data_IF_565025332948
#
_entry.id   IF_565025332948
#
_cell.length_a   1.000
_cell.length_b   1.000
_cell.length_c   1.000
_cell.angle_alpha   90.00
_cell.angle_beta   90.00
_cell.angle_gamma   90.00
#
_symmetry.space_group_name_H-M   'P 1'
#
loop_
_entity.id
_entity.type
_entity.pdbx_description
1 polymer ?
#
# COMPACT_ATOMS: atom_id res chain seq x y z
N UNK A 1 0.84 -21.35 2.83
CA UNK A 1 1.26 -22.60 2.19
C UNK A 1 3.19 -22.29 1.76
N UNK A 2 3.36 -21.11 1.00
CA UNK A 2 4.79 -20.76 0.97
C UNK A 2 5.26 -20.96 1.74
N UNK A 3 5.20 -19.51 2.67
CA UNK A 3 5.62 -19.81 3.86
C UNK A 3 6.10 -20.64 4.50
N UNK A 4 5.44 -21.75 4.94
CA UNK A 4 5.33 -22.73 5.15
C UNK A 4 6.33 -23.61 4.67
N UNK A 5 6.46 -24.14 3.12
CA UNK A 5 7.29 -25.04 2.14
C UNK A 5 8.73 -24.12 2.62
N UNK A 6 9.09 -23.10 2.63
CA UNK A 6 10.11 -22.73 2.83
C UNK A 6 10.89 -22.44 4.07
N UNK A 7 9.91 -22.46 5.34
CA UNK A 7 10.62 -23.08 6.46
C UNK A 7 10.78 -24.73 6.74
N UNK A 8 10.21 -25.59 6.06
CA UNK A 8 10.35 -26.89 6.06
C UNK A 8 11.36 -26.91 4.72
N UNK A 9 11.91 -26.28 3.93
CA UNK A 9 12.48 -26.88 2.88
C UNK A 9 13.63 -26.05 2.50
N UNK A 10 13.66 -25.14 3.26
CA UNK A 10 15.07 -23.99 2.60
C UNK A 10 16.25 -23.94 3.29
N UNK A 11 16.63 -25.26 4.48
CA UNK A 11 17.97 -25.76 5.01
C UNK A 11 18.61 -26.51 3.60
N UNK A 12 17.45 -27.20 3.18
CA UNK A 12 18.12 -28.06 2.02
C UNK A 12 19.01 -27.17 0.46
N UNK A 13 18.79 -25.73 0.76
CA UNK A 13 19.15 -24.88 -0.27
C UNK A 13 20.49 -24.01 0.13
N UNK A 14 20.73 -24.16 1.43
CA UNK A 14 21.38 -23.61 2.70
C UNK A 14 20.93 -22.51 3.35
N UNK A 15 19.77 -22.50 3.06
CA UNK A 15 18.78 -21.35 4.08
C UNK A 15 18.65 -21.86 5.58
N UNK A 16 18.53 -20.76 6.37
CA UNK A 16 17.86 -20.80 7.28
C UNK A 16 16.78 -20.47 7.77
N UNK A 17 15.83 -21.79 8.41
CA UNK A 17 14.51 -21.74 8.30
C UNK A 17 14.02 -20.66 10.07
N UNK A 18 15.16 -20.70 10.64
CA UNK A 18 15.35 -19.37 11.89
C UNK A 18 15.62 -18.39 11.62
N UNK A 19 15.90 -17.76 10.20
CA UNK A 19 16.01 -16.21 10.20
C UNK A 19 15.47 -16.42 8.58
N UNK A 20 13.88 -16.19 8.43
CA UNK A 20 13.24 -15.75 7.35
C UNK A 20 12.83 -14.34 7.61
N UNK A 21 13.26 -13.58 6.57
CA UNK A 21 12.54 -12.13 6.45
C UNK A 21 11.86 -11.99 5.44
N UNK A 22 10.72 -11.70 5.41
CA UNK A 22 9.43 -11.44 4.41
C UNK A 22 9.42 -10.22 4.30
N UNK A 23 9.86 -9.83 2.77
CA UNK A 23 9.51 -9.07 2.51
C UNK A 23 8.44 -7.98 1.32
N UNK A 24 8.05 -6.94 0.96
CA UNK A 24 7.45 -6.57 -0.34
C UNK A 24 6.80 -4.86 -0.43
N UNK A 25 6.64 -4.74 -1.49
CA UNK A 25 6.43 -3.36 -1.61
C UNK A 25 4.82 -3.26 -1.85
N UNK A 26 4.38 -1.78 -1.90
CA UNK A 26 3.09 -1.79 -2.07
C UNK A 26 2.11 -2.78 -1.41
N UNK A 27 1.05 -3.31 -2.39
CA UNK A 27 0.30 -4.77 -1.80
C UNK A 27 1.30 -5.84 -1.45
N UNK A 28 2.06 -5.67 -1.71
CA UNK A 28 3.13 -6.68 -0.81
C UNK A 28 3.86 -6.23 0.30
N UNK A 29 3.90 -5.11 0.75
CA UNK A 29 4.11 -4.75 1.87
C UNK A 29 3.04 -4.66 2.73
N UNK A 30 1.84 -4.68 2.36
CA UNK A 30 0.60 -4.94 3.66
C UNK A 30 0.45 -6.04 3.27
N UNK A 31 0.38 -6.95 2.41
CA UNK A 31 0.83 -8.44 2.27
C UNK A 31 1.22 -9.44 3.12
N UNK A 32 2.98 -8.41 3.63
CA UNK A 32 3.68 -9.05 4.38
C UNK A 32 3.59 -8.94 5.82
N UNK A 33 2.78 -7.78 6.36
CA UNK A 33 1.78 -7.64 7.51
C UNK A 33 1.23 -7.97 7.51
N UNK A 34 -0.08 -8.61 6.41
CA UNK A 34 -1.25 -9.70 7.10
C UNK A 34 -0.34 -10.84 7.75
N UNK A 35 0.65 -11.43 7.04
CA UNK A 35 1.39 -13.32 6.64
C UNK A 35 1.62 -13.05 8.09
N UNK A 36 2.67 -11.66 8.65
CA UNK A 36 3.07 -11.68 10.02
C UNK A 36 1.86 -11.29 11.24
N UNK A 37 1.08 -10.56 10.94
CA UNK A 37 -0.56 -10.95 11.74
C UNK A 37 -0.67 -12.12 12.05
N UNK A 38 -0.96 -12.76 10.90
CA UNK A 38 -1.86 -14.40 11.14
C UNK A 38 -1.10 -15.56 11.62
N UNK A 39 -2.36 -15.61 12.84
CA UNK A 39 -1.02 -16.45 13.80
C UNK A 39 -0.46 -17.53 13.52
N UNK A 40 -1.17 -18.52 12.42
CA UNK A 40 -0.28 -20.31 12.28
C UNK A 40 1.14 -19.85 11.17
N UNK A 41 1.33 -18.40 11.30
CA UNK A 41 2.56 -18.24 10.83
C UNK A 41 3.47 -17.52 12.01
N UNK A 42 3.03 -17.58 12.72
CA UNK A 42 4.24 -17.30 14.12
C UNK A 42 5.49 -18.23 14.38
N UNK A 43 6.22 -17.71 14.21
CA UNK A 43 7.70 -18.45 14.49
C UNK A 43 8.21 -18.86 12.83
N UNK A 44 7.43 -18.73 11.81
CA UNK A 44 7.43 -19.03 10.34
C UNK A 44 8.52 -17.73 9.49
N UNK A 45 8.25 -16.70 10.13
CA UNK A 45 8.47 -15.09 9.80
C UNK A 45 9.19 -14.60 11.01
N UNK A 46 10.53 -14.26 11.11
CA UNK A 46 11.07 -13.57 12.13
C UNK A 46 11.14 -12.15 11.79
N UNK A 47 11.30 -11.75 10.81
CA UNK A 47 11.51 -9.84 9.96
C UNK A 47 10.44 -9.88 9.42
N UNK A 48 9.85 -8.85 9.05
CA UNK A 48 9.42 -7.99 8.27
C UNK A 48 10.18 -6.93 7.66
N UNK A 49 10.09 -6.91 5.98
CA UNK A 49 10.69 -5.63 5.64
C UNK A 49 8.90 -5.01 4.56
N UNK A 50 8.78 -3.61 4.85
CA UNK A 50 7.18 -3.30 4.07
C UNK A 50 7.81 -1.72 3.69
N UNK A 51 7.65 -1.88 2.59
CA UNK A 51 8.34 -0.67 0.98
C UNK A 51 6.93 -0.18 0.95
N UNK A 52 6.43 1.10 1.22
CA UNK A 52 5.51 1.90 0.53
C UNK A 52 3.95 0.95 0.60
N UNK A 53 4.19 0.09 1.75
CA UNK A 53 2.03 -0.36 2.34
C UNK A 53 2.46 -0.73 3.81
N UNK A 54 1.10 -0.97 4.10
CA UNK A 54 0.50 -1.98 5.57
C UNK A 54 -0.27 -2.43 5.41
N UNK A 55 -0.51 -3.51 6.17
CA UNK A 55 -2.29 -3.74 6.61
C UNK A 55 -3.38 -2.72 6.91
N UNK A 56 -2.59 -1.49 7.54
CA UNK A 56 -3.84 -0.40 7.80
C UNK A 56 -3.57 1.11 6.52
N UNK A 57 -3.59 0.65 5.47
CA UNK A 57 -3.51 1.35 4.13
C UNK A 57 -4.81 1.41 3.64
N UNK A 58 -5.80 2.63 3.88
CA UNK A 58 -6.60 2.34 3.22
C UNK A 58 -6.96 1.52 2.12
N UNK A 59 -6.15 1.22 1.24
CA UNK A 59 -6.75 0.74 -0.47
C UNK A 59 -5.87 -0.83 0.14
N UNK A 60 -5.42 -1.70 1.54
CA UNK A 60 -4.84 -2.72 1.69
C UNK A 60 -5.81 -3.89 2.16
N UNK A 61 -7.20 -3.14 2.21
CA UNK A 61 -8.14 -4.33 2.90
C UNK A 61 -9.79 -3.58 2.18
N UNK A 62 -11.18 -4.42 2.49
CA UNK A 62 -12.15 -4.48 1.84
C UNK A 62 -13.41 -4.68 2.95
N UNK A 63 -14.20 -4.14 3.20
CA UNK A 63 -15.42 -4.55 3.92
C UNK A 63 -16.28 -5.69 3.35
N UNK A 64 -16.46 -6.68 4.04
CA UNK A 64 -17.47 -7.74 3.41
C UNK A 64 -18.26 -7.27 2.83
N UNK A 65 -19.16 -6.27 3.31
CA UNK A 65 -20.67 -6.10 2.25
C UNK A 65 -20.04 -5.67 1.38
N UNK A 66 -19.20 -4.74 1.27
CA UNK A 66 -18.74 -3.97 -0.38
C UNK A 66 -18.30 -4.95 -1.57
N UNK A 67 -17.24 -5.62 -0.96
CA UNK A 67 -16.46 -7.05 -2.01
C UNK A 67 -17.87 -7.79 -2.46
N UNK A 68 -18.63 -7.78 -1.27
CA UNK A 68 -19.65 -9.12 -1.57
C UNK A 68 -20.95 -8.20 -2.48
N UNK A 69 -20.73 -7.33 -2.70
CA UNK A 69 -21.40 -6.32 -3.73
C UNK A 69 -21.03 -6.35 -4.81
N UNK A 70 -19.52 -6.38 -4.79
CA UNK A 70 -19.04 -6.82 -6.05
C UNK A 70 -18.85 -7.99 -6.90
N UNK A 71 -18.79 -8.94 -6.32
CA UNK A 71 -19.01 -10.63 -6.59
C UNK A 71 -20.61 -10.60 -7.19
N UNK A 72 -21.42 -9.85 -6.21
CA UNK A 72 -22.70 -10.07 -7.24
C UNK A 72 -23.04 -9.63 -8.43
N UNK A 73 -21.96 -8.10 -8.88
CA UNK A 73 -22.36 -7.48 -10.07
C UNK A 73 -21.70 -7.99 -11.05
N UNK A 74 -20.21 -8.91 -10.46
CA UNK A 74 -19.77 -9.85 -11.39
C UNK A 74 -20.82 -10.88 -11.95
N UNK A 75 -21.41 -11.10 -10.93
CA UNK A 75 -22.54 -12.43 -11.15
C UNK A 75 -23.02 -12.16 -11.94
N UNK A 76 -24.14 -10.99 -11.81
CA UNK A 76 -24.99 -10.36 -13.17
C UNK A 76 -24.36 -10.08 -14.50
N UNK A 77 -22.81 -9.40 -14.48
CA UNK A 77 -22.40 -9.14 -15.37
C UNK A 77 -22.09 -10.47 -16.75
N UNK A 78 -21.86 -11.26 -15.54
CA UNK A 78 -21.71 -12.81 -16.33
C UNK A 78 -22.83 -13.55 -16.43
N UNK A 79 -23.78 -13.17 -16.21
CA UNK A 79 -25.41 -13.98 -16.19
C UNK A 79 -25.44 -15.21 -15.22
N UNK A 80 -24.67 -14.90 -14.64
CA UNK A 80 -25.04 -15.81 -12.88
C UNK A 80 -25.89 -15.64 -12.42
N UNK A 81 -27.42 -16.52 -11.44
CA UNK A 81 -27.81 -15.87 -10.42
C UNK A 81 -26.81 -15.69 -9.53
N UNK A 82 -27.57 -14.46 -8.61
CA UNK A 82 -26.99 -13.91 -7.63
C UNK A 82 -28.67 -14.46 -6.52
N UNK A 83 -29.15 -14.97 -6.57
CA UNK A 83 -30.20 -15.57 -5.12
C UNK A 83 -29.52 -15.96 -4.14
N UNK A 84 -28.61 -16.97 -4.26
CA UNK A 84 -27.82 -16.95 -3.12
C UNK A 84 -25.93 -17.06 -3.19
N UNK A 85 -25.42 -16.85 -2.30
CA UNK A 85 -23.62 -17.05 -2.33
C UNK A 85 -23.54 -18.07 -3.00
N UNK A 86 -24.26 -19.80 -2.90
CA UNK A 86 -23.77 -20.66 -3.49
C UNK A 86 -24.17 -21.17 -4.96
N UNK A 87 -25.02 -20.56 -5.39
CA UNK A 87 -25.52 -20.52 -6.96
C UNK A 87 -24.54 -19.17 -7.39
N UNK A 88 -24.32 -18.38 -7.21
CA UNK A 88 -23.05 -17.44 -7.47
C UNK A 88 -21.98 -18.04 -7.92
N UNK A 89 -21.46 -18.47 -6.31
CA UNK A 89 -19.80 -19.42 -6.67
C UNK A 89 -20.03 -20.32 -7.80
N UNK A 90 -20.96 -21.36 -7.61
CA UNK A 90 -20.84 -22.35 -8.48
C UNK A 90 -20.97 -21.98 -9.81
N UNK A 91 -21.86 -20.68 -10.32
CA UNK A 91 -22.01 -20.01 -11.29
C UNK A 91 -20.15 -19.64 -12.15
N UNK A 92 -19.58 -18.84 -11.16
CA UNK A 92 -18.70 -18.16 -11.36
C UNK A 92 -17.62 -19.22 -11.83
N UNK A 93 -17.64 -20.37 -11.21
CA UNK A 93 -16.82 -21.65 -11.10
C UNK A 93 -16.84 -22.11 -12.50
N UNK A 94 -17.73 -21.76 -13.24
CA UNK A 94 -17.64 -22.32 -14.74
C UNK A 94 -17.37 -21.34 -15.60
N UNK A 95 -17.06 -20.14 -15.80
CA UNK A 95 -16.54 -18.96 -16.50
C UNK A 95 -15.31 -19.20 -16.68
N UNK A 96 -14.68 -19.74 -18.16
CA UNK A 96 -13.36 -19.17 -17.71
C UNK A 96 -13.13 -17.92 -17.25
N UNK A 97 -11.19 -17.89 -16.98
CA UNK A 97 -10.84 -17.30 -16.33
C UNK A 97 -10.52 -15.59 -17.00
N UNK A 98 -10.68 -15.60 -18.26
CA UNK A 98 -10.25 -14.41 -18.83
C UNK A 98 -11.66 -13.74 -18.81
N UNK A 99 -13.20 -14.25 -18.62
CA UNK A 99 -14.16 -13.72 -18.83
C UNK A 99 -13.99 -13.44 -17.57
N UNK A 100 -13.63 -13.62 -16.44
CA UNK A 100 -13.71 -13.03 -14.87
C UNK A 100 -12.84 -11.78 -15.01
N UNK A 101 -11.54 -12.40 -15.39
CA UNK A 101 -10.77 -10.64 -15.64
C UNK A 101 -11.12 -9.70 -16.16
N UNK A 102 -11.83 -10.11 -17.29
CA UNK A 102 -12.09 -8.77 -18.38
C UNK A 102 -13.31 -8.07 -17.66
N UNK A 103 -14.38 -8.68 -17.23
CA UNK A 103 -15.52 -8.88 -16.63
C UNK A 103 -15.04 -7.84 -14.92
N UNK A 104 -13.87 -7.97 -14.56
CA UNK A 104 -13.97 -8.06 -12.66
C UNK A 104 -13.90 -5.99 -12.70
N UNK A 105 -14.11 -5.34 -13.21
CA UNK A 105 -13.97 -3.55 -12.92
C UNK A 105 -15.87 -3.62 -13.06
N UNK A 106 -16.73 -3.70 -11.86
CA UNK A 106 -17.82 -3.63 -11.50
C UNK A 106 -18.10 -2.33 -11.14
N UNK A 107 -17.65 -2.11 -10.00
CA UNK A 107 -17.41 -0.95 -9.06
C UNK A 107 -18.13 0.24 -10.13
N UNK A 108 -18.36 1.51 -9.23
CA UNK A 108 -18.40 2.96 -9.55
C UNK A 108 -17.09 3.54 -9.66
N UNK A 109 -16.42 5.20 -10.32
CA UNK A 109 -15.64 5.83 -9.88
C UNK A 109 -15.68 6.23 -8.90
N UNK A 110 -16.93 5.93 -7.94
CA UNK A 110 -16.70 7.20 -6.49
C UNK A 110 -15.86 5.36 -5.41
N UNK A 111 -16.50 4.05 -6.43
CA UNK A 111 -16.00 3.13 -5.57
C UNK A 111 -14.47 2.78 -5.24
N UNK A 112 -13.80 3.52 -6.33
CA UNK A 112 -12.27 2.88 -7.21
C UNK A 112 -11.72 4.74 -6.71
N UNK A 113 -11.94 5.27 -6.23
CA UNK A 113 -11.58 6.75 -5.55
C UNK A 113 -9.99 6.55 -4.64
N UNK A 114 -9.92 5.28 -4.03
CA UNK A 114 -8.60 5.26 -2.81
C UNK A 114 -8.50 3.66 -3.07
N UNK A 115 -9.17 2.68 -3.45
CA UNK A 115 -9.10 1.53 -3.31
C UNK A 115 -9.03 0.77 -4.28
N UNK A 116 -8.37 -0.46 -4.59
CA UNK A 116 -8.92 -1.32 -5.70
C UNK A 116 -10.80 -2.21 -4.98
N UNK A 117 -11.29 -2.95 -6.28
CA UNK A 117 -12.59 -3.25 -6.06
C UNK A 117 -11.97 -4.29 -5.26
N UNK A 118 -11.23 -5.52 -5.47
CA UNK A 118 -10.67 -6.51 -5.42
C UNK A 118 -9.70 -6.45 -4.64
N UNK A 119 -9.52 -6.98 -3.40
CA UNK A 119 -8.69 -6.50 -1.87
C UNK A 119 -8.91 -7.79 -0.80
N UNK A 120 -8.24 -8.13 0.33
CA UNK A 120 -8.44 -8.69 1.15
C UNK A 120 -9.38 -8.37 1.67
N UNK A 121 -10.16 -9.37 2.24
CA UNK A 121 -11.79 -8.86 2.98
C UNK A 121 -10.88 -8.95 4.45
N UNK A 122 -11.79 -8.06 5.42
CA UNK A 122 -11.83 -8.67 6.54
C UNK A 122 -12.93 -9.33 7.28
N UNK A 123 -12.32 -10.95 6.92
CA UNK A 123 -12.95 -11.96 6.91
C UNK A 123 -12.89 -12.52 8.64
N UNK A 124 -12.47 -11.85 9.72
CA UNK A 124 -12.45 -12.58 10.89
C UNK A 124 -11.61 -14.07 11.60
N UNK A 125 -11.19 -13.91 10.07
CA UNK A 125 -10.33 -15.80 10.14
C UNK A 125 -9.07 -15.14 9.89
N UNK A 126 -8.95 -14.47 8.70
CA UNK A 126 -7.21 -14.59 8.44
C UNK A 126 -7.15 -12.96 8.38
N UNK A 127 -7.83 -11.80 8.11
CA UNK A 127 -7.54 -10.49 8.45
C UNK A 127 -8.72 -10.34 9.77
N UNK A 128 -8.18 -10.65 10.75
CA UNK A 128 -8.98 -10.15 12.27
C UNK A 128 -9.17 -9.16 12.17
N UNK A 129 -8.17 -7.85 12.40
CA UNK A 129 -8.36 -6.37 12.69
C UNK A 129 -9.21 -5.90 11.80
N UNK A 130 -10.33 -4.85 12.45
CA UNK A 130 -10.99 -3.75 11.75
C UNK A 130 -9.74 -2.44 11.61
N UNK A 131 -9.20 -2.48 10.33
CA UNK A 131 -8.86 -0.73 10.80
C UNK A 131 -9.80 0.38 10.65
N UNK A 132 -9.43 1.24 11.59
CA UNK A 132 -9.92 0.81 13.01
C UNK A 132 -11.05 1.77 13.12
N UNK A 133 -12.21 1.92 13.85
CA UNK A 133 -12.80 2.32 14.43
C UNK A 133 -12.40 3.46 15.50
N UNK A 134 -11.10 3.72 15.81
CA UNK A 134 -10.37 4.85 15.90
C UNK A 134 -8.61 4.67 15.54
N UNK A 135 -8.51 5.46 14.79
CA UNK A 135 -6.74 5.55 14.40
C UNK A 135 -6.35 5.85 15.63
N UNK A 136 -7.25 7.01 16.58
CA UNK A 136 -6.55 7.53 17.89
C UNK A 136 -5.94 6.62 19.14
N UNK A 137 -6.41 5.18 18.43
CA UNK A 137 -5.87 4.62 19.82
C UNK A 137 -5.38 2.72 18.90
N UNK A 138 -4.09 3.46 18.53
CA UNK A 138 -3.52 2.48 17.46
C UNK A 138 -2.85 0.72 18.11
N UNK A 139 -3.24 0.80 19.24
CA UNK A 139 -2.66 -0.12 20.29
C UNK A 139 -3.87 -1.45 20.33
N UNK A 140 -4.78 -0.69 20.05
CA UNK A 140 -6.38 -1.43 19.86
C UNK A 140 -6.67 -2.28 18.56
N UNK A 141 -5.74 -1.78 17.87
CA UNK A 141 -6.10 -2.13 16.17
C UNK A 141 -5.63 -3.50 16.30
N UNK A 142 -3.73 -3.71 17.15
CA UNK A 142 -3.32 -5.80 16.71
C UNK A 142 -4.14 -5.95 17.88
N UNK A 143 -4.88 -6.02 19.12
CA UNK A 143 -5.01 -6.35 19.79
C UNK A 143 -5.29 -7.87 19.61
N UNK A 144 -5.78 -8.62 18.93
CA UNK A 144 -6.00 -9.60 18.35
C UNK A 144 -5.05 -10.41 17.93
N UNK A 145 -4.31 -9.73 17.57
CA UNK A 145 -2.39 -10.49 16.63
C UNK A 145 -1.37 -10.28 17.64
N UNK A 146 -1.38 -9.45 18.57
CA UNK A 146 -0.71 -8.72 19.26
C UNK A 146 0.82 -10.13 19.40
N UNK A 147 0.30 -11.13 20.06
CA UNK A 147 0.69 -12.06 20.18
C UNK A 147 1.85 -13.20 18.66
N UNK A 148 1.23 -12.85 17.90
CA UNK A 148 2.20 -13.09 16.34
C UNK A 148 3.21 -12.35 16.10
N UNK A 149 3.22 -10.16 16.71
CA UNK A 149 3.56 -9.46 15.83
C UNK A 149 5.00 -8.97 17.37
N UNK A 150 4.89 -9.45 18.82
CA UNK A 150 5.35 -9.47 19.75
C UNK A 150 7.16 -9.87 19.91
N UNK A 151 7.39 -10.61 18.51
CA UNK A 151 8.80 -11.36 18.31
C UNK A 151 9.35 -10.92 16.83
N UNK A 152 8.64 -9.54 16.21
CA UNK A 152 9.15 -9.64 15.06
C UNK A 152 10.13 -7.81 15.29
N UNK A 153 11.05 -8.48 14.30
CA UNK A 153 11.25 -7.56 13.38
C UNK A 153 11.45 -6.44 12.33
N UNK A 154 11.34 -5.10 12.10
CA UNK A 154 10.65 -4.08 11.42
C UNK A 154 11.34 -3.35 10.78
N UNK A 155 10.99 -3.74 9.58
CA UNK A 155 11.74 -2.57 8.85
C UNK A 155 10.65 -1.82 7.93
N UNK A 156 10.47 -0.47 7.77
CA UNK A 156 9.79 -0.08 7.13
C UNK A 156 10.11 1.38 6.48
N UNK A 157 9.05 1.62 5.44
CA UNK A 157 9.34 3.32 4.87
C UNK A 157 8.44 2.98 3.73
N UNK A 158 8.66 4.72 3.40
CA UNK A 158 7.86 5.10 2.42
C UNK A 158 8.47 5.70 1.00
N UNK A 159 8.39 6.20 0.17
CA UNK A 159 8.47 6.79 -1.01
C UNK A 159 8.18 8.68 -0.62
N UNK A 160 9.09 9.58 -1.05
CA UNK A 160 8.35 11.24 -0.54
C UNK A 160 6.78 11.30 -1.69
N UNK A 161 6.87 10.69 -2.63
CA UNK A 161 6.43 10.77 -4.09
C UNK A 161 5.24 9.50 -3.84
N UNK A 162 5.03 8.92 -2.79
CA UNK A 162 3.62 7.22 -3.17
C UNK A 162 2.61 8.05 -3.66
N UNK A 163 1.76 8.61 -3.05
CA UNK A 163 0.68 9.12 -3.73
C UNK A 163 0.54 9.24 -5.50
N UNK A 164 1.72 9.74 -5.95
CA UNK A 164 1.36 10.03 -7.49
C UNK A 164 0.78 8.78 -8.26
N UNK A 165 1.00 7.40 -7.71
CA UNK A 165 0.48 6.09 -8.27
C UNK A 165 -0.76 6.35 -8.21
N UNK A 166 -1.49 6.28 -7.04
CA UNK A 166 -2.91 6.65 -6.68
C UNK A 166 -3.52 8.37 -7.34
N UNK A 167 -3.17 8.91 -7.45
CA UNK A 167 -3.34 10.28 -7.48
C UNK A 167 -3.32 10.32 -9.40
N UNK A 168 -2.37 9.71 -10.05
CA UNK A 168 -2.39 9.58 -11.64
C UNK A 168 -3.79 8.28 -11.89
N UNK A 169 -3.50 7.29 -11.37
CA UNK A 169 -4.83 6.16 -11.95
C UNK A 169 -6.37 6.18 -11.20
N UNK A 170 -6.42 6.93 -10.31
CA UNK A 170 -7.72 6.73 -9.70
C UNK A 170 -8.62 8.75 -9.46
N UNK A 171 -7.49 9.82 -9.30
CA UNK A 171 -8.09 10.83 -8.28
C UNK A 171 -7.98 11.72 -9.69
N UNK A 172 -6.99 11.66 -10.37
CA UNK A 172 -7.19 12.62 -11.44
C UNK A 172 -8.25 12.11 -12.56
N UNK A 173 -8.00 11.18 -13.21
CA UNK A 173 -9.58 10.87 -13.90
C UNK A 173 -11.33 10.95 -12.51
N UNK A 174 -11.16 11.13 -11.95
CA UNK A 174 -12.04 11.12 -10.83
C UNK A 174 -12.98 12.87 -10.85
N UNK A 175 -11.47 13.77 -10.64
CA UNK A 175 -11.25 14.88 -10.37
C UNK A 175 -11.86 15.39 -11.84
N UNK A 176 -11.13 15.21 -12.93
CA UNK A 176 -11.33 15.33 -14.37
C UNK A 176 -13.34 15.13 -14.74
N UNK A 177 -13.91 14.28 -14.28
CA UNK A 177 -15.08 13.69 -14.68
C UNK A 177 -16.35 14.75 -14.23
N UNK A 178 -15.91 15.60 -13.01
CA UNK A 178 -16.70 16.56 -12.37
C UNK A 178 -16.68 17.88 -12.56
N UNK A 179 -15.44 18.16 -12.98
CA UNK A 179 -14.40 19.65 -13.81
C UNK A 179 -15.87 20.15 -14.46
N UNK A 180 -16.52 21.59 -14.21
CA UNK A 180 -17.40 21.98 -15.13
C UNK A 180 -16.69 23.81 -15.43
N UNK A 181 -17.33 24.27 -16.20
CA UNK A 181 -16.96 25.83 -16.20
C UNK A 181 -17.19 26.81 -14.17
N UNK A 182 -18.18 26.33 -14.27
CA UNK A 182 -18.77 27.05 -12.77
C UNK A 182 -18.23 25.71 -11.58
N UNK A 183 -17.58 24.90 -12.09
CA UNK A 183 -16.98 24.44 -11.20
C UNK A 183 -15.23 23.68 -11.10
N UNK A 184 -14.15 24.26 -10.80
CA UNK A 184 -13.17 24.40 -11.39
C UNK A 184 -12.14 22.89 -10.44
N UNK A 185 -11.27 22.36 -10.87
CA UNK A 185 -10.57 20.80 -10.24
C UNK A 185 -10.05 21.42 -8.81
N UNK A 186 -10.01 22.75 -8.38
CA UNK A 186 -9.31 22.73 -7.01
C UNK A 186 -10.88 22.79 -6.37
N UNK A 187 -12.08 22.92 -6.15
CA UNK A 187 -13.52 22.79 -5.79
C UNK A 187 -13.65 21.49 -5.56
N UNK A 188 -13.46 20.52 -6.43
CA UNK A 188 -13.88 19.49 -6.46
C UNK A 188 -12.77 18.47 -5.68
N UNK A 189 -11.30 19.34 -5.89
CA UNK A 189 -10.52 18.71 -4.36
C UNK A 189 -10.89 18.93 -3.01
N UNK A 190 -11.21 20.08 -2.80
CA UNK A 190 -11.91 20.74 -1.76
C UNK A 190 -12.69 19.90 -1.26
N UNK A 191 -13.76 19.63 -1.68
CA UNK A 191 -15.25 19.32 -1.48
C UNK A 191 -15.31 18.34 -1.63
N UNK A 192 -15.25 17.39 -2.63
CA UNK A 192 -15.31 15.98 -2.85
C UNK A 192 -14.11 15.23 -2.62
N UNK A 193 -12.80 15.23 -2.87
CA UNK A 193 -11.80 14.53 -2.38
C UNK A 193 -11.56 14.54 -1.11
N UNK A 194 -11.36 15.41 -0.69
CA UNK A 194 -11.38 15.75 1.16
C UNK A 194 -12.18 15.21 1.72
N UNK A 195 -13.60 15.55 1.41
CA UNK A 195 -14.72 14.92 2.52
C UNK A 195 -15.04 13.61 2.27
N UNK A 196 -14.68 13.04 0.95
CA UNK A 196 -14.38 11.67 0.92
C UNK A 196 -13.20 10.60 1.59
N UNK A 197 -11.80 11.31 2.31
CA UNK A 197 -10.86 10.84 2.72
C UNK A 197 -11.35 11.16 4.28
N UNK A 198 -11.97 12.01 4.89
CA UNK A 198 -12.50 12.45 5.99
C UNK A 198 -13.81 11.26 6.35
N UNK A 199 -14.83 11.01 5.31
CA UNK A 199 -15.71 10.08 5.33
C UNK A 199 -15.43 8.60 5.74
N UNK A 200 -14.08 8.30 5.10
CA UNK A 200 -13.35 7.16 5.19
C UNK A 200 -12.54 6.99 6.24
N UNK A 201 -12.30 7.48 6.84
CA UNK A 201 -11.08 7.64 7.81
C UNK A 201 -11.72 7.95 9.56
N UNK A 202 -13.12 8.46 9.25
CA UNK A 202 -13.76 8.80 10.54
C UNK A 202 -15.34 8.70 10.50
N UNK A 203 -15.56 8.20 9.47
CA UNK A 203 -17.19 7.81 9.39
C UNK A 203 -18.03 9.28 9.23
N UNK A 204 -17.33 10.50 9.16
CA UNK A 204 -17.92 11.39 9.31
C UNK A 204 -17.16 12.44 8.35
N UNK A 205 -18.23 13.25 8.04
CA UNK A 205 -17.77 15.03 7.32
C UNK A 205 -17.92 15.41 8.09
N UNK A 206 -16.88 16.98 8.57
CA UNK A 206 -17.27 17.41 9.08
C UNK A 206 -16.79 19.17 8.72
N UNK A 207 -17.39 20.18 8.12
CA UNK A 207 -16.77 20.91 7.26
C UNK A 207 -15.33 21.74 7.96
N UNK A 208 -15.37 21.43 8.87
CA UNK A 208 -14.45 22.46 9.75
C UNK A 208 -13.21 21.80 9.59
N UNK A 209 -13.48 20.24 9.55
CA UNK A 209 -12.00 19.05 9.39
C UNK A 209 -11.63 19.40 7.59
N UNK A 210 -13.15 19.71 6.89
CA UNK A 210 -12.48 19.65 5.94
C UNK A 210 -11.78 21.02 5.22
N UNK A 211 -12.15 21.97 5.63
CA UNK A 211 -11.70 23.61 5.84
C UNK A 211 -10.39 22.98 6.39
N UNK A 212 -10.07 22.29 7.56
CA UNK A 212 -8.49 22.60 8.03
C UNK A 212 -7.85 21.37 6.95
N UNK A 213 -7.64 20.89 6.18
CA UNK A 213 -7.24 19.85 5.80
C UNK A 213 -7.04 20.43 3.96
N UNK A 214 -8.20 21.24 4.03
CA UNK A 214 -7.79 21.71 2.75
C UNK A 214 -7.10 22.90 2.80
N UNK A 215 -6.74 23.92 3.92
CA UNK A 215 -6.18 24.96 4.37
C UNK A 215 -4.07 24.69 4.85
N UNK A 216 -4.25 23.69 5.23
CA UNK A 216 -2.64 22.68 5.49
C UNK A 216 -2.26 21.87 4.41
N UNK A 217 -2.89 21.83 3.18
CA UNK A 217 -2.15 21.21 1.89
C UNK A 217 -2.80 22.34 0.92
N UNK A 218 -2.68 23.36 1.51
CA UNK A 218 -2.70 24.54 0.04
C UNK A 218 -1.28 24.94 0.12
N UNK A 219 -0.67 25.47 -0.99
CA UNK A 219 0.51 26.06 -1.09
C UNK A 219 -0.05 27.42 -0.66
N UNK A 220 0.22 28.58 0.24
CA UNK A 220 -0.04 29.70 0.15
C UNK A 220 0.66 30.33 -0.28
N UNK A 221 2.14 30.04 -0.59
CA UNK A 221 2.94 30.76 -1.41
C UNK A 221 3.26 30.72 -2.97
N UNK A 222 2.22 30.08 -3.58
CA UNK A 222 2.00 30.01 -4.97
C UNK A 222 1.23 31.04 -5.48
N UNK A 223 0.78 30.91 -6.70
CA UNK A 223 -0.65 31.12 -7.67
C UNK A 223 -1.15 29.97 -8.05
N UNK A 224 -2.31 29.82 -7.77
CA UNK A 224 -3.11 29.22 -8.37
C UNK A 224 -3.06 29.38 -9.40
N UNK A 225 -2.61 28.15 -10.27
CA UNK A 225 -3.08 27.63 -11.70
C UNK A 225 -3.95 26.34 -11.71
N UNK A 226 -4.17 26.21 -12.82
CA UNK A 226 -5.20 24.79 -13.31
C UNK A 226 -4.52 23.59 -13.40
N UNK A 227 -3.14 23.65 -12.56
CA UNK A 227 -2.47 22.31 -12.39
C UNK A 227 -1.92 22.26 -10.68
N UNK A 228 -2.04 23.63 -9.87
CA UNK A 228 -1.30 23.47 -8.48
C UNK A 228 -2.46 22.49 -7.55
N UNK A 229 -4.03 22.20 -8.03
CA UNK A 229 -4.49 21.10 -7.18
C UNK A 229 -4.04 19.47 -7.32
N UNK A 230 -3.02 19.56 -8.02
CA UNK A 230 -2.28 18.43 -8.32
C UNK A 230 -1.25 17.68 -7.18
N UNK A 231 -0.59 18.92 -6.84
CA UNK A 231 0.57 19.27 -5.64
C UNK A 231 -0.17 18.59 -4.83
N UNK A 232 -0.89 19.35 -4.48
CA UNK A 232 -2.07 19.43 -3.18
C UNK A 232 -2.33 17.79 -3.29
N UNK A 233 -3.01 17.19 -3.89
CA UNK A 233 -2.74 15.89 -4.14
C UNK A 233 -2.15 14.90 -3.96
N UNK A 234 -1.08 14.78 -4.32
CA UNK A 234 -0.33 14.31 -4.59
C UNK A 234 -0.08 14.53 -2.74
N UNK A 235 0.25 15.51 -1.92
CA UNK A 235 1.13 15.30 -0.81
C UNK A 235 -0.35 15.07 0.06
N UNK A 236 -1.99 15.08 -0.10
CA UNK A 236 -2.72 14.07 0.93
C UNK A 236 -2.70 13.26 0.67
N UNK A 237 -2.53 12.26 -0.53
CA UNK A 237 -2.51 11.21 -1.03
C UNK A 237 -1.09 10.71 -0.60
N UNK A 238 0.21 11.13 -0.74
CA UNK A 238 1.31 10.17 0.06
C UNK A 238 1.18 9.90 1.61
N UNK A 239 0.30 11.22 2.35
CA UNK A 239 0.41 11.30 3.75
C UNK A 239 -0.92 10.44 4.20
N UNK A 240 -1.82 10.00 3.23
CA UNK A 240 -3.38 9.33 3.68
C UNK A 240 -2.90 8.34 3.64
N UNK A 241 -2.61 7.68 2.13
CA UNK A 241 -2.49 6.41 1.79
C UNK A 241 -1.13 5.39 2.61
N UNK A 242 -0.04 6.19 2.36
CA UNK A 242 1.20 5.34 2.71
C UNK A 242 2.20 6.17 3.84
N UNK A 243 2.44 7.38 3.79
CA UNK A 243 3.35 7.79 5.28
C UNK A 243 2.70 7.44 6.75
N UNK A 244 1.08 7.98 6.22
CA UNK A 244 0.82 7.64 7.74
C UNK A 244 0.47 6.51 8.51
N UNK A 245 -0.51 5.68 7.85
CA UNK A 245 -0.53 4.03 7.94
C UNK A 245 0.97 3.70 8.00
N UNK A 246 2.37 3.70 7.42
CA UNK A 246 3.39 3.68 8.09
C UNK A 246 3.94 3.96 9.06
N UNK A 247 3.92 5.45 9.41
CA UNK A 247 4.27 5.93 10.64
C UNK A 247 3.08 5.04 11.70
N UNK A 248 2.04 5.21 11.89
CA UNK A 248 1.73 4.53 12.80
C UNK A 248 1.47 2.77 13.17
N UNK A 249 1.71 2.17 12.13
CA UNK A 249 2.21 0.61 12.25
C UNK A 249 3.55 1.01 12.75
N UNK A 250 4.56 1.31 12.67
CA UNK A 250 5.86 1.78 13.10
C UNK A 250 5.72 2.16 15.13
N UNK A 251 5.02 2.88 14.86
CA UNK A 251 4.95 3.39 16.66
C UNK A 251 4.20 2.63 17.10
N UNK A 252 3.14 1.50 16.63
CA UNK A 252 2.80 0.38 17.37
C UNK A 252 3.23 -0.04 17.48
N UNK A 253 3.90 -0.43 16.62
CA UNK A 253 4.55 -2.04 16.40
C UNK A 253 5.65 -2.01 17.74
N UNK A 254 6.52 -1.07 18.03
CA UNK A 254 7.44 -0.43 18.97
C UNK A 254 6.66 -0.90 20.19
N UNK A 255 5.31 -0.55 20.43
CA UNK A 255 4.90 -0.14 21.79
C UNK A 255 4.50 -1.85 21.97
N UNK A 256 4.41 -2.68 21.13
CA UNK A 256 4.34 -4.21 21.20
C UNK A 256 5.21 -5.22 21.25
N UNK A 257 5.97 -4.50 20.60
CA UNK A 257 7.44 -5.60 20.36
C UNK A 257 7.86 -5.93 21.94
N UNK A 258 8.45 -7.38 22.07
CA UNK A 258 9.79 -7.34 23.20
C UNK A 258 11.22 -6.58 22.98
N UNK A 259 11.74 -6.36 24.12
CA UNK A 259 12.71 -4.96 24.37
C UNK A 259 13.79 -5.58 23.08
N UNK A 260 13.85 -6.48 22.70
CA UNK A 260 15.07 -7.29 22.34
C UNK A 260 15.15 -6.71 20.75
N UNK A 261 13.68 -6.78 19.83
CA UNK A 261 13.37 -6.52 18.92
C UNK A 261 13.50 -4.69 18.53
N UNK A 262 13.59 -4.51 17.52
CA UNK A 262 13.84 -3.64 16.33
C UNK A 262 12.77 -3.30 15.43
N UNK A 263 12.66 -1.77 15.63
CA UNK A 263 11.57 -1.34 14.52
C UNK A 263 12.79 0.04 14.03
N UNK A 264 13.22 -0.05 12.50
CA UNK A 264 13.97 0.74 11.69
C UNK A 264 12.78 1.49 10.66
N UNK A 265 13.16 3.00 10.35
CA UNK A 265 11.67 3.82 9.42
C UNK A 265 12.86 4.43 8.23
N UNK A 266 12.73 3.96 6.95
CA UNK A 266 13.40 4.91 6.42
C UNK A 266 12.33 5.98 5.27
N UNK A 267 12.81 7.20 4.80
CA UNK A 267 12.49 7.75 3.92
C UNK A 267 12.94 7.59 2.49
N UNK A 268 12.69 7.48 1.42
CA UNK A 268 13.25 7.26 0.40
C UNK A 268 12.73 8.60 -0.57
N UNK A 269 13.77 9.48 -0.69
CA UNK A 269 13.68 10.71 -2.00
C UNK A 269 14.16 10.82 -2.74
N UNK A 270 14.88 9.86 -3.13
CA UNK A 270 16.07 9.36 -4.33
C UNK A 270 15.04 9.41 -5.39
N UNK A 271 14.98 10.27 -6.97
CA UNK A 271 14.07 9.62 -7.88
C UNK A 271 15.10 8.71 -9.06
N UNK A 272 14.32 8.00 -9.10
CA UNK A 272 14.78 6.91 -9.94
C UNK A 272 15.00 6.98 -11.21
N UNK A 273 16.04 7.02 -12.07
CA UNK A 273 16.21 6.75 -13.68
C UNK A 273 15.72 5.68 -13.90
N UNK A 274 15.53 4.60 -13.67
CA UNK A 274 14.88 3.31 -13.62
C UNK A 274 13.53 3.00 -14.11
N UNK A 275 12.67 3.82 -13.01
CA UNK A 275 11.55 3.81 -13.30
C UNK A 275 10.73 4.53 -14.43
N UNK A 276 9.37 4.46 -14.81
CA UNK A 276 8.35 5.00 -15.53
C UNK A 276 7.95 6.97 -14.92
N UNK A 277 9.07 7.87 -14.76
CA UNK A 277 8.92 8.94 -14.46
C UNK A 277 7.31 9.10 -14.48
N UNK A 278 6.93 10.07 -13.26
CA UNK A 278 5.63 10.61 -13.31
C UNK A 278 6.43 12.36 -13.21
N UNK A 279 6.32 12.84 -14.79
CA UNK A 279 6.86 13.87 -14.33
C UNK A 279 6.17 15.04 -13.56
N UNK A 280 5.33 15.12 -12.76
CA UNK A 280 4.90 16.40 -11.82
C UNK A 280 4.95 15.40 -9.97
N UNK A 281 5.71 14.70 -9.86
CA UNK A 281 6.31 13.55 -8.90
C UNK A 281 8.04 14.74 -8.55
N UNK A 282 8.15 15.44 -7.27
CA UNK A 282 9.68 15.84 -7.85
C UNK A 282 10.28 15.03 -7.15
N UNK A 283 10.34 13.98 -6.57
CA UNK A 283 11.12 13.31 -5.22
C UNK A 283 11.06 11.52 -6.05
N UNK A 284 11.37 10.53 -5.30
CA UNK A 284 11.05 9.08 -5.53
C UNK A 284 9.07 9.12 -5.89
N UNK A 285 8.86 8.11 -7.06
CA UNK A 285 7.50 7.96 -7.24
C UNK A 285 7.48 7.05 -6.28
N UNK A 286 6.12 6.17 -6.25
CA UNK A 286 5.95 4.69 -5.81
C UNK A 286 6.60 3.80 -7.04
N UNK A 287 7.04 2.73 -5.98
CA UNK A 287 8.01 2.16 -6.72
C UNK A 287 9.46 2.21 -6.97
N UNK A 288 9.92 3.37 -6.97
CA UNK A 288 11.39 3.89 -7.25
C UNK A 288 12.41 3.39 -6.64
N UNK A 289 12.19 2.95 -5.07
CA UNK A 289 13.14 2.09 -4.44
C UNK A 289 13.51 0.86 -4.95
N UNK A 290 12.57 0.04 -5.51
CA UNK A 290 12.75 -1.23 -6.11
C UNK A 290 13.65 -1.36 -6.60
N UNK A 291 14.32 -0.59 -7.79
CA UNK A 291 15.72 -0.63 -8.54
C UNK A 291 16.87 -0.76 -7.77
N UNK A 292 17.16 -0.45 -6.42
CA UNK A 292 18.27 -0.36 -5.57
C UNK A 292 18.37 -1.52 -4.90
N UNK A 293 17.08 -1.92 -4.23
CA UNK A 293 16.37 -3.04 -3.40
C UNK A 293 16.91 -4.06 -3.86
N UNK A 294 16.83 -4.09 -5.41
CA UNK A 294 17.12 -5.02 -6.04
C UNK A 294 18.73 -5.58 -7.13
N UNK A 295 19.08 -4.22 -6.61
CA UNK A 295 20.87 -4.28 -6.99
C UNK A 295 20.56 -3.98 -8.37
N UNK A 296 19.81 -3.23 -9.59
CA UNK A 296 19.69 -3.42 -10.64
C UNK A 296 20.77 -2.35 -11.08
N UNK A 297 20.97 -0.82 -10.66
CA UNK A 297 22.22 -0.27 -11.42
C UNK A 297 23.37 -0.82 -11.04
N UNK A 298 24.28 -2.09 -10.07
CA UNK A 298 25.34 -2.52 -9.88
C UNK A 298 25.08 -3.65 -10.75
N UNK A 299 23.94 -4.27 -11.18
CA UNK A 299 23.53 -5.83 -12.42
C UNK A 299 23.64 -4.75 -13.91
N UNK A 300 23.50 -3.95 -14.30
CA UNK A 300 23.66 -3.06 -15.30
C UNK A 300 25.58 -2.61 -15.65
N UNK A 301 25.90 -2.54 -14.81
CA UNK A 301 27.36 -2.24 -15.00
C UNK A 301 28.07 -3.46 -15.43
N UNK A 302 27.58 -4.63 -15.06
CA UNK A 302 28.14 -5.68 -15.44
C UNK A 302 27.39 -6.49 -16.95
N UNK A 303 26.54 -5.65 -17.21
CA UNK A 303 26.23 -5.98 -18.69
C UNK A 303 26.70 -5.61 -19.73
N UNK A 304 26.61 -6.60 -21.41
CA UNK A 304 27.38 -6.15 -22.40
C UNK A 304 26.58 -5.14 -22.95
N UNK A 305 25.47 -4.35 -22.43
CA UNK A 305 24.99 -3.63 -23.39
C UNK A 305 25.04 -2.01 -22.78
N UNK A 306 25.41 -1.58 -21.14
CA UNK A 306 25.42 -0.75 -20.69
C UNK A 306 26.47 -0.51 -19.73
N UNK A 307 27.62 -1.19 -20.25
CA UNK A 307 29.25 -0.68 -19.83
C UNK A 307 29.45 0.74 -20.34
N UNK A 308 29.71 1.83 -18.61
CA UNK A 308 29.72 3.03 -18.73
C UNK A 308 28.85 4.18 -18.84
N UNK A 309 27.27 3.27 -18.77
CA UNK A 309 26.35 4.65 -19.21
C UNK A 309 25.84 5.28 -17.73
N UNK A 310 25.77 4.62 -16.61
CA UNK A 310 25.00 4.54 -15.38
C UNK A 310 26.30 5.38 -14.65
N UNK A 311 25.21 6.77 -13.95
CA UNK A 311 25.94 7.78 -12.69
C UNK A 311 26.63 6.53 -11.64
N UNK A 312 27.66 6.79 -10.99
CA UNK A 312 28.27 6.41 -10.14
C UNK A 312 27.64 6.23 -8.47
N UNK A 313 26.26 7.26 -8.64
CA UNK A 313 25.79 7.54 -7.26
C UNK A 313 24.50 6.38 -7.31
N UNK A 314 24.15 5.96 -8.19
CA UNK A 314 23.05 5.02 -8.53
C UNK A 314 22.98 3.92 -7.90
N UNK A 315 24.64 3.37 -8.32
CA UNK A 315 25.31 1.97 -8.13
C UNK A 315 25.64 1.87 -6.44
N UNK A 316 26.45 2.97 -5.94
CA UNK A 316 26.53 3.66 -4.31
C UNK A 316 25.15 3.21 -3.66
N UNK A 317 24.01 4.23 -4.16
CA UNK A 317 22.91 4.23 -3.68
C UNK A 317 22.24 2.15 -3.33
N UNK A 318 22.30 1.92 -4.85
CA UNK A 318 21.94 0.46 -4.71
C UNK A 318 22.59 -0.79 -3.74
N UNK A 319 24.29 -0.63 -3.80
CA UNK A 319 25.01 -1.49 -2.95
C UNK A 319 24.87 -0.84 -1.52
N UNK A 320 24.46 0.51 -1.16
CA UNK A 320 24.04 0.88 0.00
C UNK A 320 22.42 0.11 0.82
N UNK A 321 21.62 0.16 0.18
CA UNK A 321 20.40 -0.26 0.28
C UNK A 321 20.68 -1.68 0.58
N UNK A 322 21.06 -2.18 -0.48
CA UNK A 322 21.11 -3.92 -0.32
C UNK A 322 21.98 -4.30 0.66
N UNK A 323 22.81 -3.38 0.86
CA UNK A 323 23.73 -3.53 2.64
C UNK A 323 22.60 -3.80 3.79
N UNK A 324 21.80 -2.39 3.90
CA UNK A 324 21.11 -2.30 4.88
C UNK A 324 19.94 -3.27 4.66
N UNK A 325 19.00 -3.95 3.69
CA UNK A 325 18.59 -4.71 3.76
C UNK A 325 18.90 -5.71 4.45
N UNK A 326 19.69 -6.57 3.63
CA UNK A 326 20.72 -7.86 4.31
C UNK A 326 21.12 -7.75 5.66
N UNK A 327 21.94 -6.62 6.03
CA UNK A 327 21.82 -6.64 7.28
C UNK A 327 20.93 -6.99 8.46
N UNK A 328 19.94 -5.84 8.07
CA UNK A 328 18.99 -6.57 8.47
C UNK A 328 17.64 -7.80 8.59
N UNK A 329 18.33 -8.62 7.79
CA UNK A 329 17.35 -9.89 7.23
C UNK A 329 18.64 -10.80 7.71
N UNK A 330 19.74 -10.53 8.29
CA UNK A 330 20.67 -11.40 8.60
C UNK A 330 20.57 -11.29 9.97
N UNK A 331 20.52 -9.99 10.97
CA UNK A 331 20.35 -10.00 12.72
C UNK A 331 19.23 -9.03 13.11
N UNK A 332 18.45 -8.70 12.07
CA UNK A 332 17.93 -7.63 12.82
C UNK A 332 18.28 -6.15 13.32
#
# INVERSE_FOLDING_TARGET
MVIQWVHDNIASFGGDPHRVTLFGESAGGASSFYQAMYPPNKGLIHRIISESGTAICPWAYGEKATVGRFAKLLGLKLNCSIATNSELLSCLRTKPYEDLISNAQVGTQEDEIYRPEWTPVVDKEFIKMLPPDNYLYPETMYADVRDALVDLDLLIGVNDGDGGFITMVSLLPFVHSKVTPSYPAIDVVNNYVTNSMLTDRFGITLDSLADIMSFVYTNWSGSETNDTYRQKLLDMTTDYQFFIPAYVSAQTLVKLQAPERHTYKYLFTHRSPFGRPIPWVPGAAHGDELAYVFGFPSSMQTGPSFQNTLPSEEVFLAETIMTYWTNFAKTG
#
